data_IF_207491542706
#
_entry.id   IF_207491542706
#
_cell.length_a   1.000
_cell.length_b   1.000
_cell.length_c   1.000
_cell.angle_alpha   90.00
_cell.angle_beta   90.00
_cell.angle_gamma   90.00
#
_symmetry.space_group_name_H-M   'P 1'
#
loop_
_entity.id
_entity.type
_entity.pdbx_description
1 polymer ?
#
# COMPACT_ATOMS: atom_id res chain seq x y z
N UNK A 1 7.63 -8.18 4.82
CA UNK A 1 7.60 -7.62 5.56
C UNK A 1 5.97 -7.08 6.70
N UNK A 2 6.25 -6.53 7.96
CA UNK A 2 4.91 -5.97 8.64
C UNK A 2 4.78 -4.35 9.14
N UNK A 3 4.39 -3.55 8.61
CA UNK A 3 3.72 -2.31 9.24
C UNK A 3 2.81 -1.78 9.82
N UNK A 4 2.82 -0.95 10.79
CA UNK A 4 1.93 -0.56 11.58
C UNK A 4 1.51 1.04 11.78
N UNK A 5 0.59 1.27 11.69
CA UNK A 5 0.14 3.02 11.74
C UNK A 5 1.07 3.91 10.93
N UNK A 6 2.16 4.50 11.55
CA UNK A 6 2.86 5.61 10.83
C UNK A 6 3.63 4.56 9.59
N UNK A 7 4.18 2.94 9.89
CA UNK A 7 4.86 2.80 9.11
C UNK A 7 4.45 1.52 7.97
N UNK A 8 2.74 1.65 8.10
CA UNK A 8 2.31 0.89 7.48
C UNK A 8 2.10 0.86 5.93
N UNK A 9 2.53 2.41 5.69
CA UNK A 9 2.57 3.16 4.63
C UNK A 9 4.22 2.47 3.65
N UNK A 10 5.36 2.32 4.90
CA UNK A 10 6.37 1.86 4.04
C UNK A 10 6.21 0.46 3.94
N UNK A 11 6.08 -0.41 4.56
CA UNK A 11 5.60 -1.66 4.03
C UNK A 11 5.68 -2.21 2.91
N UNK A 12 4.38 -1.36 2.69
CA UNK A 12 3.89 -1.12 1.09
C UNK A 12 4.69 -0.54 -0.03
N UNK A 13 5.71 0.45 0.33
CA UNK A 13 6.65 0.99 -0.45
C UNK A 13 7.77 0.02 -0.84
N UNK A 14 8.54 -0.58 0.26
CA UNK A 14 9.49 -1.82 0.48
C UNK A 14 8.65 -3.21 -0.29
N UNK A 15 7.68 -3.10 -1.08
CA UNK A 15 7.31 -4.21 -1.92
C UNK A 15 7.75 -4.34 -3.34
N UNK A 16 8.32 -3.23 -3.44
CA UNK A 16 9.29 -2.71 -4.89
C UNK A 16 10.69 -3.79 -4.54
N UNK A 17 11.24 -3.59 -3.82
CA UNK A 17 12.36 -4.93 -3.13
C UNK A 17 12.62 -6.28 -3.61
N UNK A 18 13.06 -7.04 -3.94
CA UNK A 18 13.01 -8.66 -4.58
C UNK A 18 12.67 -9.46 -3.33
N UNK A 19 13.49 -8.92 -2.16
CA UNK A 19 13.48 -9.55 -1.18
C UNK A 19 12.38 -9.89 -0.40
N UNK A 20 11.36 -8.87 -0.29
CA UNK A 20 9.97 -8.59 0.06
C UNK A 20 9.64 -9.91 -0.84
N UNK A 21 9.14 -10.81 0.33
CA UNK A 21 8.30 -12.27 -0.05
C UNK A 21 6.66 -11.34 0.04
N UNK A 22 6.21 -10.76 1.43
CA UNK A 22 4.67 -10.50 1.47
C UNK A 22 4.86 -9.52 2.15
N UNK A 23 4.49 -8.09 1.68
CA UNK A 23 4.21 -7.09 2.28
C UNK A 23 2.56 -6.56 2.89
N UNK A 24 2.79 -6.77 4.51
CA UNK A 24 1.45 -6.66 5.42
C UNK A 24 1.48 -5.50 5.74
N UNK A 25 0.42 -4.36 5.82
CA UNK A 25 0.44 -2.94 6.39
C UNK A 25 -1.22 -3.19 7.31
N UNK A 26 -0.98 -2.62 8.83
CA UNK A 26 -2.21 -2.31 8.86
C UNK A 26 -2.63 -0.96 9.74
N UNK A 27 -3.73 -0.81 9.42
CA UNK A 27 -4.05 0.74 9.72
C UNK A 27 -2.75 2.03 9.36
N UNK A 28 -2.38 1.60 7.83
CA UNK A 28 -1.50 2.74 7.12
C UNK A 28 -2.18 4.47 7.46
N UNK A 29 -1.58 5.15 7.94
CA UNK A 29 -1.87 6.29 8.47
C UNK A 29 -1.29 7.19 7.48
N UNK A 30 -0.08 6.74 6.73
CA UNK A 30 0.35 7.67 6.15
C UNK A 30 0.68 7.45 4.66
N UNK A 31 0.77 8.47 3.21
CA UNK A 31 0.24 10.11 4.05
C UNK A 31 -0.92 10.42 4.47
N UNK A 32 -0.64 10.66 5.64
CA UNK A 32 -2.53 11.71 5.74
C UNK A 32 -3.06 12.78 5.24
N UNK A 33 -4.58 11.24 4.88
CA UNK A 33 -4.98 11.72 3.79
C UNK A 33 -6.13 13.47 4.06
N UNK A 34 -5.70 14.28 4.28
CA UNK A 34 -5.93 15.59 4.75
C UNK A 34 -6.83 16.35 3.33
N UNK A 35 -5.51 16.13 2.34
CA UNK A 35 -6.30 16.99 1.45
C UNK A 35 -6.85 15.81 -0.07
N UNK A 36 -7.48 15.86 -0.81
CA UNK A 36 -8.34 14.87 -1.71
C UNK A 36 -6.93 14.20 -2.55
N UNK A 37 -6.26 14.85 -2.86
CA UNK A 37 -4.83 14.34 -3.90
C UNK A 37 -4.45 13.34 -2.70
N UNK A 38 -4.06 13.59 -0.88
CA UNK A 38 -3.40 12.54 -1.03
C UNK A 38 -4.00 11.64 0.10
N UNK A 39 -5.23 11.19 -0.81
CA UNK A 39 -6.16 10.23 0.07
C UNK A 39 -6.29 8.97 -0.66
N UNK A 40 -5.84 9.30 -1.93
CA UNK A 40 -5.67 7.39 -2.82
C UNK A 40 -3.96 7.35 -2.20
N UNK A 41 -2.74 8.30 -1.86
CA UNK A 41 -1.47 7.96 -2.07
C UNK A 41 -1.54 6.79 -1.16
N UNK A 42 0.13 6.20 -1.70
CA UNK A 42 0.35 4.98 -0.81
C UNK A 42 1.43 5.61 -0.34
N UNK A 43 2.10 6.35 -0.58
CA UNK A 43 3.36 6.96 -0.11
C UNK A 43 4.59 6.49 -0.95
N UNK A 44 4.02 5.99 -2.27
CA UNK A 44 4.74 5.17 -3.38
C UNK A 44 5.10 6.77 -4.59
N UNK A 45 6.17 6.30 -4.91
CA UNK A 45 5.97 6.97 -6.84
C UNK A 45 5.44 6.19 -7.83
N UNK A 46 5.25 6.83 -9.01
CA UNK A 46 4.67 6.03 -10.16
C UNK A 46 5.33 4.71 -10.40
N UNK A 47 6.30 4.60 -10.31
CA UNK A 47 7.83 3.65 -11.16
C UNK A 47 7.47 2.74 -9.78
N UNK A 48 7.68 3.21 -8.47
CA UNK A 48 7.56 2.03 -7.23
C UNK A 48 6.44 1.46 -7.34
N UNK A 49 4.83 1.96 -7.96
CA UNK A 49 3.76 1.80 -7.65
C UNK A 49 3.66 0.57 -9.06
N UNK A 50 4.50 0.77 -10.35
CA UNK A 50 4.71 -0.24 -11.22
C UNK A 50 5.18 -0.85 -11.18
N UNK A 51 6.77 -1.00 -10.44
CA UNK A 51 7.38 -2.32 -10.06
C UNK A 51 6.34 -3.20 -9.26
N UNK A 52 5.85 -2.85 -8.08
CA UNK A 52 4.77 -3.60 -6.90
C UNK A 52 3.84 -4.16 -8.53
N UNK A 53 3.05 -3.61 -9.31
CA UNK A 53 2.27 -4.29 -10.05
C UNK A 53 2.88 -5.44 -10.65
N UNK A 54 3.89 -5.28 -10.72
CA UNK A 54 4.74 -6.04 -12.42
C UNK A 54 4.90 -7.21 -11.43
N UNK A 55 5.70 -6.91 -10.33
CA UNK A 55 5.80 -8.01 -9.29
C UNK A 55 4.31 -8.99 -8.81
N UNK A 56 3.11 -8.50 -8.40
CA UNK A 56 1.67 -8.94 -8.14
C UNK A 56 1.94 -9.52 -9.77
N UNK A 57 2.16 -9.58 -10.52
CA UNK A 57 1.01 -10.08 -12.00
C UNK A 57 2.38 -11.51 -12.16
N UNK A 58 3.61 -10.74 -12.23
CA UNK A 58 4.57 -11.69 -12.44
C UNK A 58 5.64 -13.05 -11.72
N UNK A 59 5.63 -12.38 -10.33
CA UNK A 59 6.32 -12.97 -9.21
C UNK A 59 4.84 -13.80 -8.30
N UNK A 60 3.69 -13.54 -8.56
CA UNK A 60 2.02 -13.70 -7.82
C UNK A 60 2.79 -13.17 -6.18
N UNK A 61 3.36 -11.85 -5.85
CA UNK A 61 3.03 -11.09 -4.95
C UNK A 61 1.95 -10.78 -4.00
N UNK A 62 1.57 -11.56 -2.70
CA UNK A 62 0.81 -11.04 -2.39
C UNK A 62 0.68 -9.84 -1.17
N UNK A 63 -0.03 -8.85 -1.40
CA UNK A 63 -0.22 -7.63 -0.55
C UNK A 63 -1.24 -7.67 0.27
N UNK A 64 -1.33 -7.20 1.63
CA UNK A 64 -2.45 -7.99 2.32
C UNK A 64 -2.55 -6.00 3.05
N UNK A 65 -3.53 -5.65 3.28
CA UNK A 65 -3.47 -4.09 3.84
C UNK A 65 -5.16 -3.89 4.98
N UNK A 66 -4.96 -4.11 6.31
CA UNK A 66 -5.61 -4.36 6.93
C UNK A 66 -6.27 -2.70 7.70
N UNK A 67 -7.24 -2.54 7.94
CA UNK A 67 -7.56 -1.16 9.08
C UNK A 67 -8.82 -1.86 9.72
N UNK A 68 -9.39 -0.81 10.98
CA UNK A 68 -10.61 -0.81 11.40
C UNK A 68 -11.36 0.13 10.79
N UNK A 69 -12.99 -0.49 10.70
CA UNK A 69 -13.99 0.21 10.04
C UNK A 69 -13.74 1.95 10.22
N UNK A 70 -13.88 1.96 11.83
CA UNK A 70 -14.22 3.47 12.54
C UNK A 70 -13.14 4.32 12.26
N UNK A 71 -11.70 3.68 11.36
CA UNK A 71 -10.87 4.11 11.81
C UNK A 71 -10.85 5.57 10.53
N UNK A 72 -10.86 7.14 10.85
CA UNK A 72 -11.03 8.22 10.24
C UNK A 72 -9.76 8.46 9.88
N UNK A 73 -8.43 7.98 10.41
CA UNK A 73 -7.13 8.59 9.81
C UNK A 73 -7.15 7.90 8.31
N UNK A 74 -7.36 6.07 8.85
CA UNK A 74 -6.66 5.24 7.54
C UNK A 74 -7.98 4.72 6.85
N UNK A 75 -9.08 6.00 6.20
CA UNK A 75 -10.18 5.73 5.41
C UNK A 75 -10.16 4.87 3.82
N UNK A 76 -8.83 5.37 3.60
CA UNK A 76 -8.40 5.27 1.69
C UNK A 76 -7.48 4.73 1.15
N UNK A 77 -6.52 4.43 1.43
CA UNK A 77 -5.29 3.84 0.96
C UNK A 77 -5.80 2.45 0.66
N UNK A 78 -7.13 1.53 1.26
CA UNK A 78 -7.57 0.29 1.02
C UNK A 78 -7.61 0.40 -0.64
N UNK A 79 -8.34 1.73 -0.72
CA UNK A 79 -8.87 1.36 -2.40
C UNK A 79 -7.65 1.20 -3.51
N UNK A 80 -6.44 2.22 -3.44
CA UNK A 80 -5.21 2.09 -3.96
C UNK A 80 -4.36 0.88 -3.80
N UNK A 81 -4.66 0.05 -2.86
CA UNK A 81 -4.29 -1.53 -2.63
C UNK A 81 -5.04 -2.52 -4.01
N UNK A 82 -6.52 -2.38 -3.55
CA UNK A 82 -7.51 -2.85 -4.85
C UNK A 82 -7.11 -2.19 -6.21
N UNK A 83 -6.11 -1.43 -6.41
CA UNK A 83 -5.90 -1.12 -7.74
C UNK A 83 -4.76 -1.56 -7.98
N UNK A 84 -3.40 -1.28 -7.70
CA UNK A 84 -2.55 -2.18 -7.37
C UNK A 84 -2.90 -3.60 -7.88
N UNK A 85 -3.62 -4.08 -7.74
CA UNK A 85 -4.34 -5.89 -8.22
C UNK A 85 -5.03 -5.67 -9.37
N UNK A 86 -5.38 -4.06 -10.08
CA UNK A 86 -6.13 -4.31 -10.99
C UNK A 86 -5.67 -3.36 -12.55
N UNK A 87 -4.53 -2.99 -11.76
CA UNK A 87 -3.62 -2.30 -13.16
C UNK A 87 -3.21 -2.88 -14.30
N UNK A 88 -3.74 -2.82 -15.50
CA UNK A 88 -3.30 -4.12 -16.45
C UNK A 88 -1.59 -3.26 -16.30
#
# INVERSE_FOLDING_TARGET
MIGLGLSGGFALAAADEPVVLAPVAAHPSLPLGVTPGRRGDLGMSDEEAEAVAQRVRGEGLRLLGLRFSEDRVCRRPLRSLRALRRRR
#
